data_IF_848592448968
#
_entry.id   IF_848592448968
#
_cell.length_a   1.000
_cell.length_b   1.000
_cell.length_c   1.000
_cell.angle_alpha   90.00
_cell.angle_beta   90.00
_cell.angle_gamma   90.00
#
_symmetry.space_group_name_H-M   'P 1'
#
loop_
_entity.id
_entity.type
_entity.pdbx_description
1 polymer ?
#
# COMPACT_ATOMS: atom_id res chain seq x y z
N UNK A 1 40.92 -30.50 -40.59
CA UNK A 1 40.93 -29.83 -39.47
C UNK A 1 39.77 -28.66 -39.43
N UNK A 2 38.41 -29.18 -40.03
CA UNK A 2 37.06 -28.58 -40.30
C UNK A 2 35.81 -29.09 -39.86
N UNK A 3 36.16 -30.33 -38.47
CA UNK A 3 34.54 -30.49 -37.91
C UNK A 3 34.48 -29.88 -36.37
N UNK A 4 35.66 -29.38 -35.92
CA UNK A 4 35.57 -28.89 -34.15
C UNK A 4 35.18 -27.95 -34.25
N UNK A 5 35.09 -27.02 -35.41
CA UNK A 5 34.53 -25.76 -35.08
C UNK A 5 33.15 -25.73 -35.04
N UNK A 6 32.48 -26.26 -35.72
CA UNK A 6 30.82 -25.86 -35.87
C UNK A 6 30.22 -26.51 -34.32
N UNK A 7 30.49 -27.25 -33.34
CA UNK A 7 29.82 -27.52 -32.09
C UNK A 7 29.76 -26.86 -31.04
N UNK A 8 30.87 -25.98 -31.34
CA UNK A 8 30.54 -24.74 -30.03
C UNK A 8 29.82 -23.30 -30.35
N UNK A 9 29.46 -23.89 -31.49
CA UNK A 9 28.14 -22.13 -31.82
C UNK A 9 26.70 -22.87 -31.37
N UNK A 10 26.28 -24.30 -31.52
CA UNK A 10 24.83 -24.17 -31.30
C UNK A 10 24.90 -24.37 -29.80
N UNK A 11 25.82 -24.30 -29.10
CA UNK A 11 25.62 -24.61 -27.29
C UNK A 11 25.11 -23.14 -26.59
N UNK A 12 25.85 -21.83 -27.47
CA UNK A 12 25.51 -20.94 -27.28
C UNK A 12 24.16 -19.75 -27.27
N UNK A 13 23.17 -20.13 -27.95
CA UNK A 13 22.05 -19.79 -28.30
C UNK A 13 20.73 -20.48 -27.14
N UNK A 14 20.86 -21.35 -26.45
CA UNK A 14 19.78 -21.69 -26.03
C UNK A 14 19.82 -21.61 -24.25
N UNK A 15 20.39 -20.28 -24.16
CA UNK A 15 20.43 -19.55 -22.17
C UNK A 15 20.15 -18.41 -22.20
N UNK A 16 19.42 -18.02 -23.19
CA UNK A 16 18.62 -16.15 -23.18
C UNK A 16 17.04 -16.34 -23.16
N UNK A 17 16.35 -17.38 -22.84
CA UNK A 17 15.48 -17.46 -22.66
C UNK A 17 14.84 -17.81 -21.37
N UNK A 18 15.70 -16.55 -20.41
CA UNK A 18 15.38 -16.06 -18.80
C UNK A 18 13.87 -15.02 -19.53
N UNK A 19 13.08 -15.98 -18.76
CA UNK A 19 11.83 -15.13 -19.55
C UNK A 19 11.47 -14.22 -18.20
N UNK A 20 11.50 -12.47 -18.68
CA UNK A 20 11.05 -11.35 -17.80
C UNK A 20 9.58 -11.80 -17.40
N UNK A 21 10.31 -12.37 -15.94
CA UNK A 21 8.40 -12.30 -15.32
C UNK A 21 8.06 -10.79 -15.13
N UNK A 22 7.32 -10.82 -15.96
CA UNK A 22 6.19 -9.07 -16.23
C UNK A 22 5.68 -8.88 -14.42
N UNK A 23 6.48 -8.75 -13.47
CA UNK A 23 6.23 -8.13 -12.68
C UNK A 23 4.11 -8.30 -12.62
N UNK A 24 3.59 -8.54 -12.28
CA UNK A 24 2.02 -8.13 -12.02
C UNK A 24 1.91 -7.20 -11.24
N UNK A 25 1.17 -6.27 -11.49
CA UNK A 25 0.63 -5.14 -10.94
C UNK A 25 -0.12 -5.56 -9.57
N UNK A 26 0.60 -4.82 -8.59
CA UNK A 26 -0.42 -5.50 -7.17
C UNK A 26 -2.07 -4.75 -7.19
N UNK A 27 -2.51 -6.27 -7.24
CA UNK A 27 -4.01 -6.45 -7.01
C UNK A 27 -4.66 -6.09 -5.75
N UNK A 28 -5.47 -5.79 -5.37
CA UNK A 28 -6.29 -6.04 -4.04
C UNK A 28 -6.44 -7.54 -3.74
N UNK A 29 -6.03 -8.06 -2.46
CA UNK A 29 -5.91 -9.43 -1.68
C UNK A 29 -7.36 -9.15 -1.62
N UNK A 30 -8.12 -10.49 -1.33
CA UNK A 30 -9.25 -10.92 -0.93
C UNK A 30 -9.20 -9.83 0.92
N UNK A 31 -9.66 -9.12 1.14
CA UNK A 31 -10.18 -8.97 2.63
C UNK A 31 -10.45 -9.90 3.71
N UNK A 32 -9.68 -9.97 4.51
CA UNK A 32 -10.40 -10.65 5.41
C UNK A 32 -9.75 -10.34 6.54
N UNK A 33 -10.57 -10.82 7.85
CA UNK A 33 -10.02 -10.69 9.05
C UNK A 33 -9.05 -10.13 9.43
N UNK A 34 -7.94 -11.39 9.85
CA UNK A 34 -6.18 -11.35 9.96
C UNK A 34 -5.84 -10.11 9.12
N UNK A 35 -5.89 -10.27 7.30
CA UNK A 35 -5.22 -9.26 7.23
C UNK A 35 -6.00 -7.45 7.57
N UNK A 36 -7.17 -7.59 8.32
CA UNK A 36 -7.73 -6.49 8.49
C UNK A 36 -7.33 -6.43 9.93
N UNK A 37 -6.86 -6.89 11.09
CA UNK A 37 -6.19 -6.96 12.36
C UNK A 37 -4.74 -6.75 11.86
N UNK A 38 -4.01 -6.93 11.12
CA UNK A 38 -2.63 -6.79 11.09
C UNK A 38 -2.81 -5.39 10.44
N UNK A 39 -3.57 -4.94 9.61
CA UNK A 39 -3.60 -3.85 9.46
C UNK A 39 -3.14 -2.55 10.21
N UNK A 40 -4.76 -2.63 10.93
CA UNK A 40 -5.01 -2.19 12.43
C UNK A 40 -3.53 -1.86 13.19
N UNK A 41 -3.09 -3.24 13.54
CA UNK A 41 -1.82 -3.03 14.16
C UNK A 41 -0.64 -2.41 13.74
N UNK A 42 0.08 -2.36 12.53
CA UNK A 42 0.71 -1.34 11.44
C UNK A 42 0.43 -0.27 11.50
N UNK A 43 -1.33 0.15 11.09
CA UNK A 43 -1.62 1.65 11.42
C UNK A 43 -1.21 2.18 12.59
N UNK A 44 -1.17 1.84 14.05
CA UNK A 44 -1.41 2.06 15.38
C UNK A 44 -0.08 1.94 15.43
N UNK A 45 1.24 1.39 14.96
CA UNK A 45 2.44 1.34 15.10
C UNK A 45 3.15 2.99 14.11
N UNK A 46 2.60 2.53 13.17
CA UNK A 46 3.32 3.74 11.93
C UNK A 46 2.22 4.91 11.07
N UNK A 47 1.35 5.20 11.82
CA UNK A 47 0.33 5.85 10.78
C UNK A 47 -0.30 6.97 11.91
N UNK A 48 -0.10 6.80 13.71
CA UNK A 48 -0.87 7.36 14.07
C UNK A 48 -0.57 8.98 14.50
N UNK A 49 0.83 8.87 14.91
CA UNK A 49 1.33 9.75 15.17
C UNK A 49 0.95 11.01 14.29
N UNK A 50 0.84 11.10 12.99
CA UNK A 50 0.31 12.01 11.89
C UNK A 50 -1.80 12.15 12.10
N UNK A 51 -2.12 10.80 11.81
CA UNK A 51 -3.51 10.34 11.15
C UNK A 51 -4.56 10.60 12.28
N UNK A 52 -3.60 10.21 13.15
CA UNK A 52 -4.52 10.23 14.56
C UNK A 52 -5.12 8.39 14.51
N UNK A 53 -5.37 8.39 15.79
CA UNK A 53 -6.43 7.28 16.37
C UNK A 53 -7.48 6.88 15.51
N UNK A 54 -8.01 8.09 15.42
CA UNK A 54 -9.26 8.19 14.92
C UNK A 54 -9.38 8.28 12.96
N UNK A 55 -8.22 8.16 12.33
CA UNK A 55 -7.50 8.46 11.24
C UNK A 55 -8.17 10.04 10.54
N UNK A 56 -8.72 11.11 11.76
CA UNK A 56 -9.02 11.95 11.35
C UNK A 56 -7.90 13.30 10.86
N UNK A 57 -6.51 12.93 10.92
CA UNK A 57 -5.31 13.73 10.67
C UNK A 57 -5.05 14.60 11.78
N UNK A 58 -5.33 14.41 12.89
CA UNK A 58 -5.41 14.83 14.04
C UNK A 58 -4.41 13.99 15.13
N UNK A 59 -3.17 13.56 14.75
CA UNK A 59 -2.24 12.97 15.43
C UNK A 59 -1.58 13.94 16.37
N UNK A 60 -0.63 13.20 16.98
CA UNK A 60 0.43 14.15 18.02
C UNK A 60 0.95 14.97 17.22
N UNK A 61 1.61 15.28 15.60
CA UNK A 61 1.94 16.00 15.49
C UNK A 61 1.08 16.84 14.02
N UNK A 62 0.08 15.79 13.44
CA UNK A 62 -0.51 15.93 12.71
C UNK A 62 -0.94 17.38 11.89
N UNK A 63 -1.37 18.35 13.40
CA UNK A 63 -1.80 19.52 13.08
C UNK A 63 -0.85 20.87 13.10
N UNK A 64 0.46 20.08 12.95
CA UNK A 64 1.68 20.78 12.59
C UNK A 64 1.47 20.86 11.17
N UNK A 65 1.92 19.90 10.50
CA UNK A 65 2.56 19.45 9.34
C UNK A 65 1.63 20.39 8.42
N UNK A 66 2.24 20.94 7.11
CA UNK A 66 2.09 21.03 5.74
C UNK A 66 2.22 20.59 4.39
N UNK A 67 1.42 19.80 4.10
CA UNK A 67 -0.14 20.52 4.39
C UNK A 67 -0.43 19.18 5.61
N UNK A 68 -1.79 19.52 5.90
CA UNK A 68 -2.38 18.51 6.96
C UNK A 68 -2.60 16.67 6.36
N UNK A 69 -2.47 16.17 7.40
CA UNK A 69 -2.78 14.70 7.10
C UNK A 69 -3.99 14.41 6.68
N UNK A 70 -4.04 13.89 5.62
CA UNK A 70 -5.54 13.19 4.87
C UNK A 70 -6.49 12.42 6.50
N UNK A 71 -8.07 13.40 6.08
CA UNK A 71 -8.61 12.66 7.41
C UNK A 71 -9.43 11.78 6.88
N UNK A 72 -9.24 10.36 6.91
CA UNK A 72 -9.83 9.20 6.33
C UNK A 72 -11.29 9.00 6.80
N UNK A 73 -12.13 9.67 7.78
CA UNK A 73 -13.36 10.15 8.36
C UNK A 73 -14.33 10.35 7.00
N UNK A 74 -13.58 10.56 6.29
CA UNK A 74 -14.83 11.70 4.94
C UNK A 74 -14.93 10.14 4.44
N UNK A 75 -16.03 10.26 3.77
CA UNK A 75 -16.27 8.89 2.78
C UNK A 75 -15.30 9.20 2.02
N UNK A 76 -15.01 7.43 1.68
CA UNK A 76 -14.17 6.99 0.93
C UNK A 76 -13.99 7.63 -0.17
N UNK A 77 -14.88 7.86 -1.36
CA UNK A 77 -14.71 8.98 -2.62
C UNK A 77 -14.83 10.43 -2.56
N UNK A 78 -14.57 10.97 -1.67
CA UNK A 78 -14.40 12.10 -1.32
C UNK A 78 -12.48 12.48 -0.83
N UNK A 79 -11.69 11.64 -0.56
CA UNK A 79 -10.59 11.50 -0.34
C UNK A 79 -9.89 12.02 -1.56
N UNK A 80 -9.10 13.06 -1.11
CA UNK A 80 -7.64 13.44 -2.50
C UNK A 80 -7.26 12.46 -3.05
N UNK A 81 -6.22 12.02 -2.19
CA UNK A 81 -5.48 11.06 -3.28
C UNK A 81 -6.19 9.17 -2.92
N UNK A 82 -7.17 9.02 -2.62
CA UNK A 82 -7.39 8.07 -2.84
C UNK A 82 -8.48 8.01 -3.81
N UNK A 83 -9.65 9.00 -3.66
CA UNK A 83 -10.69 8.67 -4.55
C UNK A 83 -11.70 7.88 -4.94
N UNK A 84 -12.10 6.92 -3.73
CA UNK A 84 -12.78 5.62 -3.63
C UNK A 84 -12.17 4.26 -4.59
N UNK A 85 -10.71 4.63 -4.26
CA UNK A 85 -9.83 3.37 -5.42
C UNK A 85 -8.66 2.98 -4.83
N UNK A 86 -8.90 1.85 -3.69
CA UNK A 86 -7.97 0.78 -2.76
C UNK A 86 -6.20 1.35 -3.51
N UNK A 87 -6.38 0.89 -5.05
CA UNK A 87 -5.21 0.55 -5.35
C UNK A 87 -4.30 2.03 -5.41
N UNK A 88 -5.24 3.25 -5.44
CA UNK A 88 -4.69 4.60 -5.55
C UNK A 88 -3.96 4.86 -3.39
N UNK A 89 -4.79 4.49 -3.17
CA UNK A 89 -4.46 4.37 -1.71
C UNK A 89 -3.11 3.39 -1.30
N UNK A 90 -2.99 2.23 -1.48
CA UNK A 90 -1.88 1.84 -1.83
C UNK A 90 -0.81 2.32 -2.70
N UNK A 91 -0.94 2.67 -3.58
CA UNK A 91 0.02 3.31 -4.03
C UNK A 91 0.56 4.38 -3.29
N UNK A 92 -0.35 5.08 -2.87
CA UNK A 92 -0.06 6.47 -1.59
C UNK A 92 0.87 5.56 -0.52
N UNK A 93 1.10 4.71 -0.13
CA UNK A 93 0.94 4.34 1.13
C UNK A 93 2.53 3.51 0.32
N UNK A 94 2.75 3.38 -0.51
CA UNK A 94 4.05 2.41 -0.97
C UNK A 94 5.22 3.58 -1.65
N UNK A 95 4.23 4.94 -2.44
CA UNK A 95 5.81 5.53 -3.10
C UNK A 95 5.82 7.45 -1.66
N UNK A 96 4.74 7.05 -0.43
CA UNK A 96 4.13 8.40 -0.23
C UNK A 96 3.77 9.60 -1.16
N UNK A 97 3.57 10.92 -0.66
CA UNK A 97 3.06 11.85 -1.34
C UNK A 97 4.42 12.85 -1.50
N UNK A 98 4.85 13.34 -2.68
CA UNK A 98 6.37 14.35 -2.77
C UNK A 98 5.94 15.37 -2.21
N UNK A 99 7.15 15.96 -1.36
CA UNK A 99 7.18 17.23 -0.87
C UNK A 99 5.66 17.64 0.39
N UNK A 100 5.65 16.24 0.84
CA UNK A 100 4.83 16.36 2.21
C UNK A 100 5.81 15.49 3.57
N UNK A 101 5.04 15.47 4.57
CA UNK A 101 5.59 14.92 5.73
C UNK A 101 4.94 13.36 5.28
N UNK A 102 4.22 12.74 4.60
CA UNK A 102 4.07 11.21 4.31
C UNK A 102 4.59 10.91 3.40
N UNK A 103 6.00 9.66 3.80
CA UNK A 103 6.82 9.00 3.85
C UNK A 103 6.72 7.68 3.06
N UNK A 104 7.11 7.50 1.98
CA UNK A 104 7.11 5.96 1.55
C UNK A 104 7.24 4.83 2.39
N UNK A 105 6.38 3.86 2.75
CA UNK A 105 6.50 2.92 3.17
C UNK A 105 7.10 1.66 2.38
N UNK A 106 7.46 1.57 1.02
CA UNK A 106 8.13 0.41 0.61
C UNK A 106 8.69 -0.61 1.20
N UNK A 107 9.52 -0.48 2.34
CA UNK A 107 10.32 -1.43 3.22
C UNK A 107 8.98 -2.95 3.77
N UNK A 108 7.36 -2.41 3.78
CA UNK A 108 6.61 -3.39 4.18
C UNK A 108 6.34 -3.80 2.97
N UNK A 109 6.15 -5.26 3.38
CA UNK A 109 5.76 -5.87 1.78
C UNK A 109 4.52 -5.73 1.29
N UNK A 110 4.37 -6.63 0.49
CA UNK A 110 2.68 -5.97 -0.60
C UNK A 110 1.63 -6.43 0.65
N UNK A 111 1.97 -7.50 1.04
CA UNK A 111 0.88 -7.68 2.08
C UNK A 111 0.39 -6.80 2.81
N UNK A 112 1.48 -6.43 3.46
CA UNK A 112 0.91 -5.32 5.01
C UNK A 112 0.88 -4.00 4.48
N UNK A 113 0.65 -3.62 3.13
CA UNK A 113 0.63 -2.51 2.55
C UNK A 113 -1.28 -2.50 2.16
N UNK A 114 -1.25 -3.98 1.74
CA UNK A 114 -2.60 -4.01 1.62
C UNK A 114 -3.49 -4.09 2.64
N UNK A 115 -2.59 -4.60 4.02
CA UNK A 115 -3.85 -4.75 4.33
C UNK A 115 -3.59 -3.16 5.51
N UNK A 116 -3.07 -2.16 5.48
CA UNK A 116 -2.73 -0.82 5.94
C UNK A 116 -3.98 0.09 5.15
N UNK A 117 -4.09 -0.41 3.34
CA UNK A 117 -4.94 0.18 2.80
C UNK A 117 -6.36 -0.36 3.56
N UNK A 118 -6.89 -1.96 4.00
CA UNK A 118 -8.22 -1.85 4.38
C UNK A 118 -8.53 -1.26 5.80
N UNK A 119 -7.51 -1.00 6.56
CA UNK A 119 -7.09 -0.59 7.90
C UNK A 119 -7.90 1.04 7.89
N UNK A 120 -7.21 1.69 6.51
CA UNK A 120 -7.48 3.27 6.95
C UNK A 120 -8.81 3.59 6.26
N UNK A 121 -9.36 2.45 5.34
CA UNK A 121 -10.68 2.49 4.60
C UNK A 121 -11.91 2.44 5.73
N UNK A 122 -11.47 1.49 6.89
CA UNK A 122 -12.41 1.29 7.73
C UNK A 122 -12.98 2.65 8.37
N UNK A 123 -11.94 3.47 8.69
CA UNK A 123 -12.72 4.90 9.11
C UNK A 123 -13.65 5.56 8.17
N UNK A 124 -13.49 5.04 7.13
CA UNK A 124 -14.60 6.24 6.00
C UNK A 124 -16.09 5.52 6.16
N UNK A 125 -15.76 3.82 6.85
CA UNK A 125 -17.12 3.31 6.72
C UNK A 125 -18.01 3.66 8.03
N UNK A 126 -19.68 4.00 7.67
CA UNK A 126 -20.65 4.18 8.54
C UNK A 126 -20.32 3.38 9.65
N UNK A 127 -19.94 4.18 10.95
CA UNK A 127 -19.95 2.77 12.28
C UNK A 127 -21.36 2.74 12.48
N UNK A 128 -21.21 1.35 12.78
CA UNK A 128 -22.41 0.92 12.80
C UNK A 128 -23.35 1.31 14.41
N UNK A 129 -24.44 1.63 14.39
CA UNK A 129 -24.94 2.20 15.28
C UNK A 129 -24.67 1.44 16.58
N UNK A 130 -23.98 1.99 17.80
CA UNK A 130 -23.36 1.42 18.86
C UNK A 130 -25.14 1.05 19.31
N UNK A 131 -25.16 -0.35 19.64
CA UNK A 131 -26.19 -0.61 20.61
C UNK A 131 -26.37 -0.31 22.21
N UNK A 132 -26.60 0.72 22.12
CA UNK A 132 -27.11 1.47 23.71
C UNK A 132 -27.21 0.09 24.87
N UNK A 133 -26.62 -0.70 25.60
CA UNK A 133 -26.88 -1.76 26.83
C UNK A 133 -28.13 -0.77 27.42
#
# INVERSE_FOLDING_TARGET
MGKLLQVIVAGSLLLFLLGTALAKDPSPPKKTPELLSQGKKLYEQNCVTCHGLKGDGKGQIGAALKPLPSNFTKPFSQWEDGKGDLKKVFDVITKGIPNTSMVKWSQLSEQERWALVYAVVEFAAPKAPTKKK
#
